data_IF_872347496700
#
_entry.id   IF_872347496700
#
_cell.length_a   1.000
_cell.length_b   1.000
_cell.length_c   1.000
_cell.angle_alpha   90.00
_cell.angle_beta   90.00
_cell.angle_gamma   90.00
#
_symmetry.space_group_name_H-M   'P 1'
#
loop_
_entity.id
_entity.type
_entity.pdbx_description
1 polymer ?
#
# COMPACT_ATOMS: atom_id res chain seq x y z
N UNK A 1 7.15 22.42 0.60
CA UNK A 1 6.90 20.59 0.74
C UNK A 1 6.38 19.70 -0.10
N UNK A 2 5.63 20.34 -0.75
CA UNK A 2 5.00 19.46 -2.17
C UNK A 2 5.49 19.83 -3.40
N UNK A 3 6.68 20.79 -3.07
CA UNK A 3 7.03 21.57 -4.46
C UNK A 3 7.87 20.86 -5.82
N UNK A 4 8.28 19.95 -5.22
CA UNK A 4 9.49 19.09 -6.26
C UNK A 4 8.70 17.73 -6.43
N UNK A 5 7.84 17.78 -7.24
CA UNK A 5 6.75 17.00 -7.72
C UNK A 5 7.28 15.86 -9.11
N UNK A 6 8.55 15.94 -9.25
CA UNK A 6 9.31 15.72 -10.17
C UNK A 6 10.55 14.85 -9.71
N UNK A 7 10.68 14.90 -8.25
CA UNK A 7 11.42 13.86 -7.73
C UNK A 7 10.73 12.61 -7.39
N UNK A 8 11.65 11.43 -7.57
CA UNK A 8 10.64 10.11 -6.61
C UNK A 8 10.98 10.41 -5.64
N UNK A 9 9.60 10.11 -4.58
CA UNK A 9 9.19 10.12 -3.47
C UNK A 9 10.13 8.62 -2.80
N UNK A 10 10.61 8.69 -1.67
CA UNK A 10 11.18 8.33 -0.98
C UNK A 10 10.05 7.45 -0.02
N UNK A 11 10.14 6.38 0.63
CA UNK A 11 9.31 5.56 1.47
C UNK A 11 9.87 6.80 2.91
N UNK A 12 10.68 7.04 3.34
CA UNK A 12 11.20 7.62 4.52
C UNK A 12 10.66 9.23 4.24
N UNK A 13 10.72 10.00 2.83
CA UNK A 13 10.02 11.00 2.24
C UNK A 13 8.57 11.26 2.85
N UNK A 14 8.34 9.93 2.24
CA UNK A 14 6.48 10.16 2.26
C UNK A 14 5.74 9.87 3.83
N UNK A 15 7.27 8.99 4.83
CA UNK A 15 6.37 9.01 6.09
C UNK A 15 6.35 10.63 7.09
N UNK A 16 7.46 11.60 6.50
CA UNK A 16 7.79 12.43 6.93
C UNK A 16 6.19 13.58 6.68
N UNK A 17 6.15 13.41 5.23
CA UNK A 17 5.01 14.23 4.57
C UNK A 17 3.83 13.85 5.12
N UNK A 18 3.72 12.40 5.38
CA UNK A 18 2.10 12.30 6.09
C UNK A 18 2.17 12.56 7.53
N UNK A 19 3.24 12.42 8.06
CA UNK A 19 3.58 13.15 9.57
C UNK A 19 2.52 14.39 9.53
N UNK A 20 3.20 15.30 8.61
CA UNK A 20 3.20 16.86 8.49
C UNK A 20 2.01 16.86 8.02
N UNK A 21 1.47 16.31 7.50
CA UNK A 21 -0.09 16.61 6.83
C UNK A 21 -0.91 16.08 7.91
N UNK A 22 -0.70 15.04 8.65
CA UNK A 22 -1.66 14.98 9.52
C UNK A 22 -1.85 16.22 10.94
N UNK A 23 -0.45 16.24 11.62
CA UNK A 23 -0.53 17.43 12.03
C UNK A 23 -0.95 18.92 11.63
N UNK A 24 -0.68 19.12 10.70
CA UNK A 24 -1.22 20.19 10.03
C UNK A 24 -2.60 20.20 9.10
N UNK A 25 -3.58 19.27 8.70
CA UNK A 25 -4.34 19.33 8.41
C UNK A 25 -5.58 18.42 8.57
N UNK A 26 -4.67 17.47 9.66
CA UNK A 26 -5.54 16.17 10.25
C UNK A 26 -5.85 16.44 11.80
N UNK A 27 -5.29 17.62 12.01
CA UNK A 27 -4.69 18.14 13.87
C UNK A 27 -3.99 17.07 14.30
N UNK A 28 -4.29 15.60 14.43
CA UNK A 28 -3.58 14.43 15.13
C UNK A 28 -3.97 13.31 14.35
N UNK A 29 -3.59 12.05 14.54
CA UNK A 29 -3.52 11.14 14.35
C UNK A 29 -5.25 10.50 14.89
N UNK A 30 -5.76 9.30 14.68
CA UNK A 30 -6.54 8.78 14.85
C UNK A 30 -6.18 7.68 16.42
N UNK A 31 -6.71 7.12 16.47
CA UNK A 31 -6.05 5.91 17.69
C UNK A 31 -5.36 4.72 16.73
N UNK A 32 -4.97 4.19 17.26
CA UNK A 32 -4.07 2.82 16.24
C UNK A 32 -5.63 1.90 16.17
N UNK A 33 -6.23 2.01 17.59
CA UNK A 33 -7.32 1.46 16.93
C UNK A 33 -8.78 1.37 15.51
N UNK A 34 -8.75 2.91 15.94
CA UNK A 34 -9.48 3.56 14.82
C UNK A 34 -8.94 3.59 13.37
N UNK A 35 -7.64 3.32 13.34
CA UNK A 35 -6.64 3.69 12.50
C UNK A 35 -6.89 1.98 11.35
N UNK A 36 -6.78 1.05 12.23
CA UNK A 36 -6.96 -0.12 11.88
C UNK A 36 -8.28 -0.36 11.21
N UNK A 37 -9.46 0.14 11.77
CA UNK A 37 -10.94 0.03 10.80
C UNK A 37 -10.61 0.84 9.70
N UNK A 38 -9.98 2.02 9.71
CA UNK A 38 -9.19 2.44 8.13
C UNK A 38 -9.34 2.04 7.18
N UNK A 39 -8.00 1.04 8.01
CA UNK A 39 -7.02 0.29 7.01
C UNK A 39 -8.28 -0.84 6.73
N UNK A 40 -8.45 -1.32 6.89
CA UNK A 40 -9.77 -2.56 6.59
C UNK A 40 -10.57 -1.67 5.80
N UNK A 41 -11.70 -0.78 5.99
CA UNK A 41 -12.27 -0.14 4.72
C UNK A 41 -11.73 -0.01 3.70
N UNK A 42 -10.60 0.96 3.81
CA UNK A 42 -9.07 0.95 2.59
C UNK A 42 -9.44 -0.16 1.56
N UNK A 43 -8.98 -1.26 2.52
CA UNK A 43 -8.52 -2.61 1.39
C UNK A 43 -9.74 -3.04 0.99
N UNK A 44 -11.09 -2.70 1.52
CA UNK A 44 -12.29 -3.30 1.00
C UNK A 44 -12.58 -2.56 -0.25
N UNK A 45 -12.02 -1.14 -0.03
CA UNK A 45 -12.15 0.09 -1.66
C UNK A 45 -11.32 -0.91 -2.63
N UNK A 46 -10.39 -1.24 -2.04
CA UNK A 46 -9.50 -1.49 -3.51
C UNK A 46 -9.98 -3.14 -3.88
N UNK A 47 -10.63 -3.88 -2.92
CA UNK A 47 -11.22 -5.34 -3.34
C UNK A 47 -12.48 -4.94 -4.03
N UNK A 48 -13.11 -3.99 -3.94
CA UNK A 48 -14.07 -3.68 -4.44
C UNK A 48 -13.93 -3.12 -6.11
N UNK A 49 -12.96 -2.80 -6.22
CA UNK A 49 -12.71 -1.56 -7.54
C UNK A 49 -12.11 -2.88 -8.48
N UNK A 50 -11.42 -3.80 -7.80
CA UNK A 50 -10.66 -4.92 -8.42
C UNK A 50 -11.77 -6.44 -8.78
N UNK A 51 -12.67 -6.17 -7.80
CA UNK A 51 -13.71 -7.76 -8.25
C UNK A 51 -14.90 -6.88 -9.25
N UNK A 52 -15.19 -5.41 -9.11
CA UNK A 52 -15.55 -4.85 -10.40
C UNK A 52 -14.89 -5.14 -12.01
N UNK A 53 -14.20 -4.68 -11.63
CA UNK A 53 -12.61 -4.55 -12.77
C UNK A 53 -12.67 -6.54 -13.39
N UNK A 54 -12.26 -6.73 -12.81
CA UNK A 54 -11.89 -8.66 -13.05
C UNK A 54 -12.60 -9.53 -12.28
N UNK A 55 -13.71 -9.20 -11.68
CA UNK A 55 -14.60 -9.99 -11.19
C UNK A 55 -16.14 -10.08 -12.37
N UNK A 56 -17.05 -11.13 -12.05
CA UNK A 56 -18.21 -11.20 -12.43
C UNK A 56 -19.63 -9.97 -12.31
N UNK A 57 -19.03 -9.20 -10.92
CA UNK A 57 -19.67 -8.06 -11.12
C UNK A 57 -19.56 -6.94 -11.65
N UNK A 58 -20.31 -5.73 -11.96
CA UNK A 58 -20.44 -4.35 -12.58
C UNK A 58 -20.12 -3.44 -11.38
N UNK A 59 -19.35 -2.31 -11.51
CA UNK A 59 -19.82 -1.20 -11.39
C UNK A 59 -21.37 -0.72 -11.25
N UNK A 60 -22.01 -0.25 -10.06
CA UNK A 60 -23.45 0.36 -10.34
C UNK A 60 -23.41 1.57 -10.89
N UNK A 61 -22.82 2.64 -11.36
CA UNK A 61 -23.01 3.64 -11.85
C UNK A 61 -20.87 4.14 -12.71
N UNK A 62 -20.48 4.99 -13.55
CA UNK A 62 -19.88 5.63 -13.60
C UNK A 62 -18.73 6.51 -12.66
N UNK A 63 -19.81 6.86 -11.29
CA UNK A 63 -18.98 7.83 -10.42
C UNK A 63 -18.67 6.62 -9.68
N UNK A 64 -19.04 5.40 -9.63
CA UNK A 64 -18.62 4.56 -8.78
C UNK A 64 -16.95 3.87 -9.28
N UNK A 65 -16.41 3.99 -10.48
CA UNK A 65 -14.98 4.06 -11.20
C UNK A 65 -14.09 4.86 -10.68
N UNK A 66 -13.34 4.14 -9.55
CA UNK A 66 -12.17 5.21 -9.23
C UNK A 66 -10.72 4.44 -9.82
N UNK A 67 -9.60 5.52 -9.71
CA UNK A 67 -8.25 4.81 -9.88
C UNK A 67 -7.91 3.68 -9.33
N UNK A 68 -7.42 2.90 -9.88
CA UNK A 68 -6.76 2.00 -9.11
C UNK A 68 -5.74 2.29 -7.67
N UNK A 69 -4.50 3.08 -8.68
CA UNK A 69 -3.50 3.74 -7.77
C UNK A 69 -4.06 4.85 -7.25
N UNK A 70 -5.23 5.29 -6.76
CA UNK A 70 -5.90 5.94 -5.86
C UNK A 70 -6.06 5.26 -4.53
N UNK A 71 -6.40 4.42 -4.60
CA UNK A 71 -7.03 3.40 -3.66
C UNK A 71 -5.95 2.48 -3.17
N UNK A 72 -5.36 2.35 -3.99
CA UNK A 72 -3.86 1.84 -3.46
C UNK A 72 -2.92 2.78 -2.53
N UNK A 73 -3.08 3.95 -2.69
CA UNK A 73 -2.49 5.03 -2.14
C UNK A 73 -2.78 5.61 -0.89
N UNK A 74 -4.39 5.06 -1.06
CA UNK A 74 -4.92 5.14 0.42
C UNK A 74 -5.04 4.11 1.53
N UNK A 75 -4.74 2.95 1.24
CA UNK A 75 -4.11 2.04 2.06
C UNK A 75 -2.53 1.99 2.45
N UNK A 76 -1.61 2.87 1.17
CA UNK A 76 -0.17 3.02 1.63
C UNK A 76 -0.35 4.04 3.03
N UNK A 77 -1.35 5.14 2.65
CA UNK A 77 -1.49 6.31 3.36
C UNK A 77 -1.72 5.85 5.26
N UNK A 78 -2.89 4.76 4.51
CA UNK A 78 -3.25 4.29 6.52
C UNK A 78 -1.76 3.80 6.73
N UNK A 79 -1.55 2.40 6.30
CA UNK A 79 0.21 1.79 6.40
C UNK A 79 0.85 2.88 7.54
N UNK A 80 0.86 3.56 7.01
CA UNK A 80 2.08 4.89 6.66
C UNK A 80 1.91 5.68 8.59
N UNK A 81 0.51 5.77 8.46
CA UNK A 81 -0.32 6.45 9.56
C UNK A 81 0.86 5.60 11.00
N UNK A 82 -0.08 4.56 10.55
CA UNK A 82 0.53 3.36 11.59
C UNK A 82 1.78 3.02 11.93
N UNK A 83 2.74 3.33 10.68
CA UNK A 83 4.10 2.94 11.03
C UNK A 83 4.88 4.37 11.99
N UNK A 84 3.97 5.82 11.84
CA UNK A 84 4.32 6.74 11.99
C UNK A 84 3.88 6.60 13.95
N UNK A 85 3.11 6.17 13.78
CA UNK A 85 2.75 5.90 15.29
C UNK A 85 3.34 4.72 16.32
N UNK A 86 3.91 3.84 15.51
CA UNK A 86 4.42 2.95 16.24
C UNK A 86 5.91 3.04 16.23
N UNK A 87 6.46 4.15 15.40
CA UNK A 87 7.79 4.08 15.15
C UNK A 87 8.64 3.28 14.30
N UNK A 88 7.65 3.15 13.52
CA UNK A 88 8.38 1.88 12.61
C UNK A 88 9.12 2.57 10.97
N UNK A 89 9.92 2.32 10.95
CA UNK A 89 11.04 3.22 9.54
C UNK A 89 10.53 1.86 8.23
N UNK A 90 9.57 2.50 7.61
CA UNK A 90 9.26 1.28 6.57
C UNK A 90 10.09 1.11 5.70
N UNK A 91 10.84 2.12 5.40
CA UNK A 91 12.14 1.39 4.68
C UNK A 91 13.34 0.75 4.52
N UNK A 92 13.32 0.15 6.08
CA UNK A 92 14.19 -0.56 6.75
C UNK A 92 13.26 -1.80 7.24
N UNK A 93 11.90 -1.47 7.62
CA UNK A 93 10.96 -2.70 7.38
C UNK A 93 10.73 -3.63 6.26
N UNK A 94 10.67 -2.93 4.72
CA UNK A 94 10.63 -3.29 3.61
C UNK A 94 12.01 -3.82 3.38
N UNK A 95 12.90 -3.46 3.07
CA UNK A 95 14.17 -4.10 2.94
C UNK A 95 14.63 -5.58 3.58
N UNK A 96 14.56 -5.28 4.92
CA UNK A 96 14.17 -6.45 5.82
C UNK A 96 13.59 -7.40 5.23
N UNK A 97 12.03 -7.30 5.02
CA UNK A 97 11.15 -8.37 4.85
C UNK A 97 11.78 -8.58 3.47
N UNK A 98 12.26 -8.01 2.43
CA UNK A 98 12.52 -8.91 1.61
C UNK A 98 13.89 -9.64 1.56
N UNK A 99 14.68 -9.67 2.54
CA UNK A 99 15.82 -10.32 2.92
C UNK A 99 15.57 -11.31 2.98
N UNK A 100 14.32 -11.64 4.21
CA UNK A 100 13.73 -13.04 4.63
C UNK A 100 13.30 -13.96 3.96
N UNK A 101 12.20 -12.74 2.74
CA UNK A 101 11.58 -13.36 2.08
C UNK A 101 12.39 -14.49 1.05
N UNK A 102 13.60 -13.81 0.11
CA UNK A 102 14.41 -14.12 -0.52
C UNK A 102 15.43 -15.64 -0.06
N UNK A 103 15.85 -15.09 1.41
CA UNK A 103 16.48 -16.14 2.08
C UNK A 103 15.36 -17.53 2.21
N UNK A 104 14.41 -17.00 2.61
CA UNK A 104 13.28 -18.18 2.41
C UNK A 104 12.76 -19.11 1.33
N UNK A 105 12.64 -18.59 0.63
CA UNK A 105 11.60 -19.05 -1.06
C UNK A 105 11.95 -18.47 -2.15
N UNK A 106 13.76 -18.47 -2.39
CA UNK A 106 14.30 -17.79 -3.16
C UNK A 106 14.39 -19.44 -4.23
N UNK A 107 14.73 -20.57 -3.31
CA UNK A 107 14.71 -22.07 -4.19
C UNK A 107 13.53 -22.80 -4.13
N UNK A 108 12.81 -22.27 -3.47
CA UNK A 108 11.08 -22.57 -3.45
C UNK A 108 10.44 -22.67 -4.85
N UNK A 109 10.57 -21.11 -4.89
CA UNK A 109 9.47 -20.83 -6.21
C UNK A 109 10.00 -21.42 -7.63
N UNK A 110 11.54 -20.90 -7.72
CA UNK A 110 12.25 -21.75 -8.91
C UNK A 110 12.25 -23.04 -9.10
N UNK A 111 12.12 -23.79 -8.35
CA UNK A 111 11.66 -25.32 -8.52
C UNK A 111 10.27 -25.55 -8.13
N UNK A 112 9.41 -24.81 -8.67
CA UNK A 112 7.98 -24.80 -8.51
C UNK A 112 7.24 -25.33 -9.60
N UNK A 113 7.04 -26.40 -10.57
CA UNK A 113 6.89 -26.33 -11.62
C UNK A 113 5.53 -25.63 -12.02
N UNK A 114 4.46 -25.19 -11.15
CA UNK A 114 3.57 -24.07 -11.58
C UNK A 114 4.05 -23.00 -11.79
N UNK A 115 5.20 -22.27 -11.27
CA UNK A 115 5.80 -20.49 -11.65
C UNK A 115 6.65 -20.99 -12.41
N UNK A 116 6.92 -22.02 -13.34
CA UNK A 116 7.91 -22.34 -14.31
C UNK A 116 7.54 -21.27 -15.63
N UNK A 117 8.37 -20.55 -15.72
CA UNK A 117 8.13 -19.79 -17.22
C UNK A 117 8.19 -20.52 -18.24
N UNK A 118 7.39 -20.54 -19.38
CA UNK A 118 7.64 -21.83 -20.67
C UNK A 118 8.67 -20.40 -21.34
N UNK A 119 9.14 -21.39 -22.33
CA UNK A 119 10.43 -21.32 -23.04
C UNK A 119 9.71 -20.59 -23.87
N UNK A 120 11.11 -19.57 -24.44
CA UNK A 120 10.03 -18.51 -25.48
C UNK A 120 9.02 -17.15 -24.80
N UNK A 121 8.61 -17.04 -23.79
CA UNK A 121 7.85 -16.11 -23.30
C UNK A 121 8.88 -15.39 -21.94
#
# INVERSE_FOLDING_TARGET
MFENRNAELSLKQYQKLVDYWVQSYGVRYFSELTNLGVLMEEVGEVARLLTRMHGDQSFKDRNEEKELGDELADVLFVVTCLANQHGVDLARALQENLDKKTSRDAERHIKNPKLRRESGK
#
